data_IF_278430489841
#
_entry.id   IF_278430489841
#
_cell.length_a   1.000
_cell.length_b   1.000
_cell.length_c   1.000
_cell.angle_alpha   90.00
_cell.angle_beta   90.00
_cell.angle_gamma   90.00
#
_symmetry.space_group_name_H-M   'P 1'
#
loop_
_entity.id
_entity.type
_entity.pdbx_description
1 polymer ?
#
# COMPACT_ATOMS: atom_id res chain seq x y z
N UNK A 1 5.54 8.99 -25.24
CA UNK A 1 5.17 7.76 -25.15
C UNK A 1 5.14 7.51 -23.82
N UNK A 2 3.50 6.47 -23.74
CA UNK A 2 2.74 6.39 -22.39
C UNK A 2 3.69 5.14 -22.13
N UNK A 3 4.05 4.78 -20.60
CA UNK A 3 4.46 3.36 -20.23
C UNK A 3 3.71 2.16 -20.19
N UNK A 4 3.93 1.22 -20.54
CA UNK A 4 2.96 0.02 -20.44
C UNK A 4 2.46 -0.41 -19.09
N UNK A 5 1.34 -0.16 -19.04
CA UNK A 5 0.36 0.00 -17.62
C UNK A 5 0.62 -1.42 -17.33
N UNK A 6 1.26 -1.76 -15.99
CA UNK A 6 1.34 -3.28 -15.62
C UNK A 6 0.11 -3.59 -15.11
N UNK A 7 -0.81 -4.25 -14.93
CA UNK A 7 -1.86 -5.08 -13.84
C UNK A 7 -2.04 -6.51 -13.55
N UNK A 8 -1.57 -6.69 -12.29
CA UNK A 8 -1.83 -7.77 -11.79
C UNK A 8 -2.39 -7.98 -10.39
N UNK A 9 -2.89 -8.82 -10.35
CA UNK A 9 -4.10 -9.45 -8.92
C UNK A 9 -2.86 -10.19 -7.62
N UNK A 10 -3.27 -9.65 -6.24
CA UNK A 10 -2.38 -9.94 -5.32
C UNK A 10 -3.05 -10.77 -4.13
N UNK A 11 -2.78 -11.39 -3.57
CA UNK A 11 -3.39 -11.82 -2.37
C UNK A 11 -3.15 -11.24 -1.07
N UNK A 12 -4.27 -10.68 -0.17
CA UNK A 12 -3.36 -9.84 0.95
C UNK A 12 -2.97 -10.94 1.64
N UNK A 13 -2.87 -11.88 1.79
CA UNK A 13 -2.35 -12.67 2.63
C UNK A 13 -0.40 -12.79 2.47
N UNK A 14 -0.02 -12.69 1.41
CA UNK A 14 1.55 -12.26 1.27
C UNK A 14 1.78 -10.92 1.58
N UNK A 15 0.79 -10.35 2.54
CA UNK A 15 1.60 -9.01 3.21
C UNK A 15 1.80 -9.19 4.60
N UNK A 16 2.86 -9.05 5.27
CA UNK A 16 3.08 -9.72 6.53
C UNK A 16 3.14 -8.44 7.52
N UNK A 17 3.18 -6.84 7.06
CA UNK A 17 3.16 -5.68 7.63
C UNK A 17 3.10 -4.55 7.29
N UNK A 18 2.87 -3.25 6.95
CA UNK A 18 3.25 -2.19 6.69
C UNK A 18 3.54 -1.17 7.72
N UNK A 19 4.62 -0.13 7.47
CA UNK A 19 5.18 0.88 7.97
C UNK A 19 4.09 2.42 7.61
N UNK A 20 3.28 3.06 7.89
CA UNK A 20 3.38 4.41 7.65
C UNK A 20 4.50 5.14 8.24
N UNK A 21 4.53 6.22 7.33
CA UNK A 21 5.62 7.22 7.56
C UNK A 21 4.98 8.33 7.12
N UNK A 22 5.15 9.88 7.27
CA UNK A 22 4.83 11.24 7.27
C UNK A 22 4.18 11.04 5.67
N UNK A 23 4.94 10.61 4.83
CA UNK A 23 4.70 10.62 3.45
C UNK A 23 4.44 9.28 2.37
N UNK A 24 4.73 7.92 3.23
CA UNK A 24 4.77 7.02 2.32
C UNK A 24 3.86 5.82 3.46
N UNK A 25 3.30 5.03 2.81
CA UNK A 25 2.89 3.71 2.79
C UNK A 25 3.68 2.45 2.79
N UNK A 26 4.42 1.88 3.43
CA UNK A 26 5.25 1.24 2.97
C UNK A 26 4.51 -0.42 3.79
N UNK A 27 4.45 -1.20 2.54
CA UNK A 27 3.01 -2.28 2.77
C UNK A 27 5.32 -3.88 2.67
N UNK A 28 5.19 -4.51 3.22
CA UNK A 28 5.93 -5.83 3.25
C UNK A 28 5.56 -6.92 3.15
N UNK A 29 5.94 -7.64 1.81
CA UNK A 29 5.69 -8.80 1.40
C UNK A 29 6.70 -10.08 1.62
N UNK A 30 7.63 -9.52 1.91
CA UNK A 30 9.12 -9.91 2.84
C UNK A 30 10.01 -9.14 3.53
N UNK A 31 10.92 -9.74 3.94
CA UNK A 31 12.35 -8.66 4.63
C UNK A 31 13.12 -8.03 3.35
N UNK A 32 12.60 -8.12 2.29
CA UNK A 32 13.76 -7.45 1.12
C UNK A 32 12.56 -6.90 0.28
N UNK A 33 11.48 -7.55 0.05
CA UNK A 33 10.50 -7.14 -1.09
C UNK A 33 9.09 -6.07 0.05
N UNK A 34 8.85 -4.96 -0.77
CA UNK A 34 7.64 -3.53 -0.52
C UNK A 34 7.27 -3.20 -1.31
N UNK A 35 5.71 -2.74 -1.08
CA UNK A 35 5.18 -1.64 -2.06
C UNK A 35 5.85 -0.87 -1.77
N UNK A 36 5.70 0.20 -2.03
CA UNK A 36 5.41 1.65 -1.81
C UNK A 36 4.49 2.45 -2.46
N UNK A 37 3.31 3.33 -1.49
CA UNK A 37 2.45 3.86 -1.76
C UNK A 37 2.77 5.47 -1.29
N UNK A 38 3.08 6.59 -2.31
CA UNK A 38 3.05 8.12 -1.62
C UNK A 38 1.59 8.58 -1.23
N UNK A 39 2.00 9.06 -0.03
CA UNK A 39 0.29 9.82 0.47
C UNK A 39 0.18 10.74 -0.63
N UNK A 40 0.75 11.05 -1.43
CA UNK A 40 0.58 12.27 -2.66
C UNK A 40 -0.30 11.73 -3.58
N UNK A 41 -0.40 10.92 -3.60
CA UNK A 41 -0.46 9.44 -4.59
C UNK A 41 -2.61 9.96 -4.35
N UNK A 42 -3.08 9.95 -3.66
CA UNK A 42 -4.60 10.17 -2.61
C UNK A 42 -5.20 11.60 -3.26
N UNK A 43 -6.01 11.84 -3.24
CA UNK A 43 -6.74 12.82 -3.95
C UNK A 43 -7.48 13.99 -2.24
N UNK A 44 -7.95 13.08 -1.48
CA UNK A 44 -8.44 13.62 -0.61
C UNK A 44 -7.68 12.25 0.47
N UNK A 45 -7.93 13.48 1.48
CA UNK A 45 -7.74 13.27 3.47
C UNK A 45 -8.26 11.95 3.81
N UNK A 46 -9.58 11.67 3.15
CA UNK A 46 -10.73 10.59 3.22
C UNK A 46 -10.34 9.27 2.68
N UNK A 47 -10.09 9.85 1.73
CA UNK A 47 -8.82 8.45 0.51
C UNK A 47 -7.88 7.62 1.73
N UNK A 48 -7.37 9.13 2.04
CA UNK A 48 -6.15 8.08 2.52
C UNK A 48 -6.20 7.43 3.83
N UNK A 49 -7.14 7.92 4.64
CA UNK A 49 -7.62 7.57 5.72
C UNK A 49 -8.41 6.07 5.31
N UNK A 50 -9.41 5.78 4.55
CA UNK A 50 -9.77 4.50 4.27
C UNK A 50 -9.17 3.92 3.53
N UNK A 51 -8.16 3.97 2.94
CA UNK A 51 -6.87 3.39 2.94
C UNK A 51 -5.58 3.01 3.82
N UNK A 52 -5.97 3.51 4.99
CA UNK A 52 -4.82 3.36 5.90
C UNK A 52 -5.92 2.13 6.95
N UNK A 53 -7.25 2.21 6.76
CA UNK A 53 -8.36 1.22 8.03
C UNK A 53 -8.17 -0.21 6.68
N UNK A 54 -8.31 0.22 5.57
CA UNK A 54 -7.76 -1.38 4.70
C UNK A 54 -6.91 -1.99 4.95
N UNK A 55 -5.65 -1.13 4.78
CA UNK A 55 -4.19 -2.03 5.33
C UNK A 55 -4.36 -2.37 6.55
N UNK A 56 -4.93 -1.76 7.87
CA UNK A 56 -5.34 -2.48 9.40
C UNK A 56 -6.19 -3.51 9.08
N UNK A 57 -6.90 -3.64 8.26
CA UNK A 57 -7.98 -5.02 8.24
C UNK A 57 -7.66 -6.12 7.48
N UNK A 58 -6.56 -5.70 7.17
CA UNK A 58 -6.10 -7.00 5.82
C UNK A 58 -4.34 -6.99 6.42
N UNK A 59 -3.95 -6.70 6.65
CA UNK A 59 -2.30 -6.78 6.69
C UNK A 59 -2.08 -7.01 8.44
N UNK A 60 -2.90 -6.11 9.35
CA UNK A 60 -2.68 -6.82 10.86
C UNK A 60 -3.79 -7.37 11.47
N UNK A 61 -3.62 -8.57 11.73
CA UNK A 61 -4.30 -9.38 12.20
C UNK A 61 -3.78 -9.68 13.48
#
# INVERSE_FOLDING_TARGET
MQSPRVQSTVNWQVYTKFVETKNLFIIYSSKLTFNIVPKRAFVSREDLAQFRELLLAQVVK
#
